data_IF_824630439285
#
_entry.id   IF_824630439285
#
_cell.length_a   1.000
_cell.length_b   1.000
_cell.length_c   1.000
_cell.angle_alpha   90.00
_cell.angle_beta   90.00
_cell.angle_gamma   90.00
#
_symmetry.space_group_name_H-M   'P 1'
#
loop_
_entity.id
_entity.type
_entity.pdbx_description
1 polymer ?
#
# COMPACT_ATOMS: atom_id res chain seq x y z
N UNK A 1 -14.91 -0.71 -12.57
CA UNK A 1 -14.09 0.63 -11.75
C UNK A 1 -13.31 0.43 -13.24
N UNK A 2 -12.08 2.25 -13.08
CA UNK A 2 -10.77 2.45 -13.28
C UNK A 2 -9.93 2.19 -12.62
N UNK A 3 -8.99 1.97 -12.87
CA UNK A 3 -7.57 1.44 -11.68
C UNK A 3 -7.46 3.15 -11.11
N UNK A 4 -6.69 2.70 -10.01
CA UNK A 4 -6.65 3.95 -9.08
C UNK A 4 -5.34 4.44 -9.75
N UNK A 5 -5.26 5.96 -9.67
CA UNK A 5 -4.04 6.81 -10.50
C UNK A 5 -3.59 7.36 -9.54
N UNK A 6 -2.01 7.77 -9.57
CA UNK A 6 -1.35 9.21 -9.50
C UNK A 6 -2.65 10.12 -8.88
N UNK A 7 -3.19 10.84 -9.42
CA UNK A 7 -3.95 11.97 -8.88
C UNK A 7 -4.91 11.19 -7.62
N UNK A 8 -5.22 10.15 -7.68
CA UNK A 8 -5.92 9.19 -6.93
C UNK A 8 -5.82 9.42 -5.22
N UNK A 9 -4.09 8.92 -5.12
CA UNK A 9 -3.09 9.18 -4.26
C UNK A 9 -2.89 10.20 -3.53
N UNK A 10 -2.76 11.10 -4.55
CA UNK A 10 -2.38 12.73 -4.07
C UNK A 10 -3.81 13.56 -3.42
N UNK A 11 -4.51 13.08 -4.22
CA UNK A 11 -6.23 13.27 -3.01
C UNK A 11 -5.98 12.83 -1.82
N UNK A 12 -5.63 11.23 -1.70
CA UNK A 12 -5.78 11.07 -0.25
C UNK A 12 -4.33 11.30 0.54
N UNK A 13 -3.82 11.44 0.07
CA UNK A 13 -2.81 11.89 0.86
C UNK A 13 -2.71 13.71 1.07
N UNK A 14 -3.52 14.30 0.67
CA UNK A 14 -4.21 15.80 0.84
C UNK A 14 -2.48 16.28 0.02
N UNK A 15 -3.05 18.05 0.23
CA UNK A 15 -2.04 18.93 -0.37
C UNK A 15 -0.73 19.36 0.16
N UNK A 16 -0.47 18.58 1.59
CA UNK A 16 0.83 19.02 2.24
C UNK A 16 1.88 18.00 1.63
N UNK A 17 1.72 17.24 1.12
CA UNK A 17 2.69 15.64 0.27
C UNK A 17 2.59 16.08 -1.09
N UNK A 18 4.43 16.72 -1.28
CA UNK A 18 3.96 16.69 -2.84
C UNK A 18 4.53 15.22 -3.60
N UNK A 19 3.78 14.65 -3.92
CA UNK A 19 3.51 13.12 -4.78
C UNK A 19 3.95 13.15 -6.57
N UNK A 20 5.21 12.90 -6.45
CA UNK A 20 5.90 12.60 -7.37
C UNK A 20 5.39 11.55 -8.39
N UNK A 21 4.79 12.13 -9.50
CA UNK A 21 3.93 11.29 -10.03
C UNK A 21 4.55 9.30 -10.99
N UNK A 22 5.71 9.67 -10.95
CA UNK A 22 6.60 8.27 -11.29
C UNK A 22 6.41 7.75 -10.13
N UNK A 23 7.09 7.88 -9.40
CA UNK A 23 7.13 7.30 -8.08
C UNK A 23 5.69 6.35 -7.75
N UNK A 24 4.81 7.49 -7.53
CA UNK A 24 3.20 7.19 -7.33
C UNK A 24 2.63 6.01 -8.12
N UNK A 25 2.66 5.80 -9.32
CA UNK A 25 2.66 5.22 -10.45
C UNK A 25 3.15 3.65 -10.39
N UNK A 26 4.43 4.11 -10.47
CA UNK A 26 5.44 2.72 -9.54
C UNK A 26 4.74 1.71 -8.49
N UNK A 27 4.38 2.50 -7.02
CA UNK A 27 3.98 2.19 -6.37
C UNK A 27 2.25 1.61 -6.39
N UNK A 28 1.60 1.69 -6.74
CA UNK A 28 0.48 1.58 -7.14
C UNK A 28 0.47 0.68 -7.70
N UNK A 29 1.45 0.22 -9.17
CA UNK A 29 1.75 -0.82 -9.86
C UNK A 29 2.14 -2.56 -9.02
N UNK A 30 3.39 -2.06 -8.30
CA UNK A 30 3.70 -3.05 -7.23
C UNK A 30 2.63 -3.32 -6.43
N UNK A 31 1.79 -2.14 -5.74
CA UNK A 31 0.92 -2.74 -4.20
C UNK A 31 -0.49 -3.54 -5.44
N UNK A 32 -0.84 -3.20 -6.87
CA UNK A 32 -1.68 -3.68 -7.55
C UNK A 32 -1.47 -5.47 -7.77
N UNK A 33 -0.40 -5.35 -8.21
CA UNK A 33 0.17 -7.09 -8.54
C UNK A 33 0.56 -7.88 -6.93
N UNK A 34 0.73 -6.90 -5.85
CA UNK A 34 0.34 -7.98 -4.45
C UNK A 34 -1.06 -8.49 -3.96
N UNK A 35 -1.98 -7.47 -4.29
CA UNK A 35 -3.33 -7.94 -3.65
C UNK A 35 -3.41 -8.63 -4.98
N UNK A 36 -3.31 -8.40 -6.40
CA UNK A 36 -3.74 -9.17 -7.17
C UNK A 36 -3.15 -10.85 -6.90
N UNK A 37 -1.85 -10.86 -6.64
CA UNK A 37 -1.65 -12.22 -6.42
C UNK A 37 -1.70 -12.64 -4.69
N UNK A 38 -2.22 -11.99 -3.87
CA UNK A 38 -2.76 -12.42 -2.90
C UNK A 38 -4.28 -12.90 -2.48
N UNK A 39 -4.86 -12.36 -3.45
CA UNK A 39 -6.60 -13.00 -3.52
C UNK A 39 -6.67 -14.04 -4.92
N UNK A 40 -5.57 -14.33 -5.53
CA UNK A 40 -5.00 -15.17 -6.48
C UNK A 40 -6.51 -14.50 -7.99
N UNK A 41 -6.53 -13.32 -8.16
CA UNK A 41 -7.12 -12.23 -9.06
C UNK A 41 -8.63 -12.04 -9.04
N UNK A 42 -8.80 -12.70 -7.68
CA UNK A 42 -10.38 -12.68 -7.41
C UNK A 42 -10.91 -11.52 -6.92
N UNK A 43 -11.92 -10.50 -7.28
CA UNK A 43 -11.95 -9.17 -6.82
C UNK A 43 -11.43 -8.43 -8.00
N UNK A 44 -10.51 -8.63 -9.04
CA UNK A 44 -10.24 -8.10 -10.27
C UNK A 44 -10.98 -8.62 -11.36
N UNK A 45 -11.03 -7.43 -12.38
CA UNK A 45 -11.59 -7.77 -13.20
C UNK A 45 -10.83 -7.14 -15.22
N UNK A 46 -10.45 -8.07 -15.75
CA UNK A 46 -9.29 -7.29 -16.71
C UNK A 46 -8.15 -6.29 -15.86
N UNK A 47 -7.46 -7.24 -14.58
CA UNK A 47 -6.46 -6.72 -14.15
C UNK A 47 -6.99 -5.04 -13.41
N UNK A 48 -8.36 -4.88 -13.21
CA UNK A 48 -9.40 -3.60 -12.48
C UNK A 48 -9.05 -4.35 -11.41
N UNK A 49 -9.10 -3.58 -10.43
CA UNK A 49 -9.44 -3.91 -8.87
C UNK A 49 -10.94 -3.37 -8.59
N UNK A 50 -11.53 -4.46 -7.80
CA UNK A 50 -13.31 -3.52 -7.19
C UNK A 50 -12.92 -2.80 -6.32
N UNK A 51 -13.76 -1.74 -6.14
CA UNK A 51 -13.60 -0.45 -4.98
C UNK A 51 -13.10 -1.50 -3.71
N UNK A 52 -13.38 -2.32 -2.99
CA UNK A 52 -12.95 -3.23 -1.86
C UNK A 52 -11.40 -3.37 -1.65
N UNK A 53 -10.74 -3.96 -3.02
CA UNK A 53 -9.27 -3.71 -2.88
C UNK A 53 -8.92 -2.59 -3.31
N UNK A 54 -9.22 -2.01 -4.34
CA UNK A 54 -8.99 -0.21 -4.49
C UNK A 54 -8.65 0.41 -3.70
N UNK A 55 -9.69 0.39 -2.22
CA UNK A 55 -9.37 1.32 -1.18
C UNK A 55 -8.06 0.21 -0.31
N UNK A 56 -8.19 -0.77 -0.57
CA UNK A 56 -6.53 -1.42 0.28
C UNK A 56 -5.21 -1.16 -0.53
N UNK A 57 -4.78 -1.28 -1.79
CA UNK A 57 -4.51 -0.82 -2.59
C UNK A 57 -3.97 1.25 -2.37
N UNK A 58 -4.95 1.94 -2.86
CA UNK A 58 -4.27 3.30 -2.41
C UNK A 58 -3.98 3.32 -0.54
N UNK A 59 -4.71 3.02 0.65
CA UNK A 59 -3.78 3.03 1.75
C UNK A 59 -2.46 2.39 1.38
N UNK A 60 -2.33 1.34 1.39
CA UNK A 60 -0.65 0.39 0.82
C UNK A 60 -0.09 1.11 0.11
N UNK A 61 -0.47 2.07 -0.78
CA UNK A 61 0.75 2.57 -1.69
C UNK A 61 0.85 4.08 -0.91
N UNK A 62 -0.10 4.86 0.36
CA UNK A 62 -0.36 5.42 0.80
C UNK A 62 0.93 5.24 1.63
N UNK A 63 0.49 4.46 2.77
CA UNK A 63 1.92 4.01 3.25
C UNK A 63 3.32 3.60 2.77
N UNK A 64 3.47 3.44 1.61
CA UNK A 64 4.58 2.88 1.53
C UNK A 64 5.26 4.20 0.78
N UNK A 65 4.42 4.97 -0.33
CA UNK A 65 5.48 6.14 -0.34
C UNK A 65 5.68 7.08 1.06
N UNK A 66 4.87 6.93 1.97
CA UNK A 66 5.40 7.86 3.73
C UNK A 66 6.78 6.63 4.21
N UNK A 67 6.59 5.46 3.68
CA UNK A 67 8.07 5.14 4.27
C UNK A 67 8.65 4.21 3.64
N UNK A 68 9.52 4.50 2.19
CA UNK A 68 9.87 3.77 1.30
C UNK A 68 10.98 3.27 1.80
N UNK A 69 11.43 3.37 3.37
CA UNK A 69 12.66 2.96 3.27
C UNK A 69 13.05 1.25 3.52
N UNK A 70 11.54 1.35 4.40
CA UNK A 70 11.08 -0.23 4.78
C UNK A 70 12.13 -1.18 5.88
N UNK A 71 13.62 0.08 6.52
CA UNK A 71 14.27 -0.55 7.59
C UNK A 71 14.01 0.35 8.67
N UNK A 72 14.21 -0.46 9.77
CA UNK A 72 14.42 0.73 11.69
C UNK A 72 15.49 0.96 11.43
N UNK A 73 15.36 2.32 11.78
CA UNK A 73 16.52 3.17 11.84
C UNK A 73 16.41 3.79 13.02
N UNK A 74 17.73 3.37 13.31
CA UNK A 74 18.03 4.15 14.89
C UNK A 74 19.18 5.19 14.88
N UNK A 75 18.43 6.29 15.55
CA UNK A 75 19.59 7.71 15.95
C UNK A 75 20.02 7.65 16.93
N UNK A 76 21.08 8.03 17.73
CA UNK A 76 21.46 8.44 18.60
C UNK A 76 22.26 9.48 18.30
N UNK A 77 21.95 10.90 19.58
CA UNK A 77 22.15 12.05 19.45
C UNK A 77 22.44 12.08 21.13
N UNK A 78 24.28 11.87 21.37
CA UNK A 78 24.86 12.19 23.16
C UNK A 78 23.41 10.54 23.93
N UNK A 79 23.06 11.18 24.86
CA UNK A 79 21.98 10.57 26.01
C UNK A 79 21.13 10.17 25.12
N UNK A 80 20.12 10.72 24.08
CA UNK A 80 19.12 10.61 23.41
C UNK A 80 19.12 9.64 22.48
N UNK A 81 18.01 8.46 22.17
CA UNK A 81 18.37 7.31 21.55
C UNK A 81 16.73 7.35 20.89
N UNK A 82 16.62 7.12 19.58
CA UNK A 82 14.98 6.95 18.65
C UNK A 82 15.26 6.08 18.29
N UNK A 83 14.40 4.92 18.24
CA UNK A 83 14.41 3.84 16.98
C UNK A 83 12.85 3.66 16.45
N UNK A 84 13.25 3.81 15.28
CA UNK A 84 11.89 3.73 14.51
C UNK A 84 11.65 2.43 13.75
N UNK A 85 11.15 1.35 14.65
CA UNK A 85 10.89 -0.28 14.08
C UNK A 85 10.03 -0.11 12.62
N UNK A 86 10.35 0.12 11.19
CA UNK A 86 10.24 -0.21 10.28
C UNK A 86 9.95 -1.30 10.32
N UNK A 87 8.50 -2.00 9.72
CA UNK A 87 8.29 -3.37 9.39
C UNK A 87 7.99 -3.32 7.94
N UNK A 88 9.10 -4.42 7.41
CA UNK A 88 8.99 -4.54 6.04
C UNK A 88 7.97 -4.63 5.48
N UNK A 89 7.60 -3.78 4.18
CA UNK A 89 5.71 -4.26 3.59
C UNK A 89 5.37 -5.32 4.13
N UNK A 90 4.26 -4.81 4.94
CA UNK A 90 3.29 -6.00 4.78
C UNK A 90 1.97 -5.53 5.21
N UNK A 91 1.11 -6.12 4.86
CA UNK A 91 -0.46 -5.70 5.03
C UNK A 91 -0.81 -5.56 6.33
N UNK A 92 -1.64 -4.56 6.44
CA UNK A 92 -1.97 -4.20 8.27
C UNK A 92 -3.74 -5.33 8.50
N UNK A 93 -4.11 -5.09 9.59
CA UNK A 93 -4.74 -5.81 10.05
C UNK A 93 -6.23 -5.62 8.92
N UNK A 94 -6.10 -4.62 9.23
CA UNK A 94 -7.39 -3.63 8.66
C UNK A 94 -7.32 -3.97 7.27
N UNK A 95 -6.32 -4.35 6.46
CA UNK A 95 -6.14 -4.37 4.92
C UNK A 95 -6.54 -5.86 4.64
N UNK A 96 -5.50 -6.63 5.59
CA UNK A 96 -6.19 -8.20 5.52
C UNK A 96 -7.70 -8.32 5.62
N UNK A 97 -8.45 -7.97 6.69
CA UNK A 97 -9.92 -8.00 6.94
C UNK A 97 -10.44 -7.98 5.59
N UNK A 98 -10.31 -6.77 4.40
CA UNK A 98 -11.03 -6.95 3.38
C UNK A 98 -10.34 -7.56 2.35
N UNK A 99 -8.98 -7.99 2.40
CA UNK A 99 -8.61 -8.73 1.05
C UNK A 99 -8.69 -10.51 1.63
N UNK A 100 -9.02 -10.74 2.96
CA UNK A 100 -9.65 -12.17 3.50
C UNK A 100 -10.93 -12.28 2.62
N UNK A 101 -12.12 -11.30 2.60
CA UNK A 101 -12.93 -11.60 1.86
C UNK A 101 -13.31 -12.16 -0.02
N UNK A 102 -11.73 -11.70 -0.12
CA UNK A 102 -11.29 -12.33 -1.82
C UNK A 102 -10.65 -13.56 -1.48
N UNK A 103 -10.09 -14.28 -0.47
CA UNK A 103 -8.91 -15.03 -0.52
C UNK A 103 -9.43 -16.58 -0.71
N UNK A 104 -9.12 -17.19 -1.85
CA UNK A 104 -9.33 -18.89 -1.95
C UNK A 104 -8.38 -19.29 -0.71
N UNK A 105 -9.02 -19.74 0.27
CA UNK A 105 -8.61 -20.80 1.63
C UNK A 105 -8.36 -22.57 1.09
N UNK A 106 -7.30 -22.80 0.85
CA UNK A 106 -7.42 -24.11 1.05
C UNK A 106 -8.72 -24.95 1.96
N UNK A 107 -9.37 -25.51 1.16
CA UNK A 107 -10.80 -26.48 2.19
C UNK A 107 -10.05 -27.69 3.07
#
# INVERSE_FOLDING_TARGET
MAAPTASDLSAFLGPRQTVDTAQANAVLSVVTSMASAYTRGLGFTDGVPNSDIESVIVCAAARLLAHSRQVSVGETYGPNSANYAAAPFAWSVSELLVLQRYRVVAI
#
